data_IF_494699648998
#
_entry.id   IF_494699648998
#
_cell.length_a   1.000
_cell.length_b   1.000
_cell.length_c   1.000
_cell.angle_alpha   90.00
_cell.angle_beta   90.00
_cell.angle_gamma   90.00
#
_symmetry.space_group_name_H-M   'P 1'
#
loop_
_entity.id
_entity.type
_entity.pdbx_description
1 polymer ?
#
# COMPACT_ATOMS: atom_id res chain seq x y z
N UNK A 1 13.92 -3.16 49.17
CA UNK A 1 13.39 -2.28 49.11
C UNK A 1 13.74 -1.39 48.16
N UNK A 2 14.26 -0.73 48.36
CA UNK A 2 14.29 0.32 47.42
C UNK A 2 14.63 0.15 45.88
N UNK A 3 15.14 -1.17 45.51
CA UNK A 3 15.23 -1.33 44.35
C UNK A 3 14.28 -1.13 43.51
N UNK A 4 12.45 -1.69 44.34
CA UNK A 4 11.74 -1.67 44.05
C UNK A 4 11.02 -0.34 43.16
N UNK A 5 11.39 0.42 43.67
CA UNK A 5 11.15 1.86 42.95
C UNK A 5 11.64 2.21 41.91
N UNK A 6 12.66 1.74 41.83
CA UNK A 6 13.24 2.19 40.63
C UNK A 6 12.84 1.61 39.67
N UNK A 7 12.23 0.53 39.60
CA UNK A 7 11.45 -0.52 38.84
C UNK A 7 10.19 0.22 38.06
N UNK A 8 9.35 0.77 39.03
CA UNK A 8 8.20 1.70 39.18
C UNK A 8 8.36 2.79 38.32
N UNK A 9 9.92 3.13 38.27
CA UNK A 9 9.92 4.82 37.62
C UNK A 9 10.33 3.91 36.63
N UNK A 10 11.06 3.20 35.97
CA UNK A 10 11.24 2.83 34.44
C UNK A 10 10.35 2.88 33.82
N UNK A 11 9.33 1.66 34.42
CA UNK A 11 7.75 1.81 33.78
C UNK A 11 7.08 2.62 33.47
N UNK A 12 7.09 3.88 34.50
CA UNK A 12 6.43 5.18 34.08
C UNK A 12 7.04 5.89 33.26
N UNK A 13 7.94 5.88 32.94
CA UNK A 13 8.65 6.49 31.94
C UNK A 13 8.50 5.83 31.01
N UNK A 14 8.63 4.96 30.37
CA UNK A 14 8.38 3.75 29.33
C UNK A 14 7.00 4.22 29.06
N UNK A 15 5.75 4.16 29.55
CA UNK A 15 4.43 4.62 29.41
C UNK A 15 4.07 5.82 29.16
N UNK A 16 5.12 6.48 29.55
CA UNK A 16 5.02 8.25 29.16
C UNK A 16 5.27 8.32 27.52
N UNK A 17 6.78 7.52 27.38
CA UNK A 17 7.08 7.75 25.83
C UNK A 17 6.00 7.67 24.78
N UNK A 18 5.53 6.54 25.18
CA UNK A 18 4.61 6.36 24.13
C UNK A 18 3.46 6.76 24.30
N UNK A 19 2.68 6.76 24.92
CA UNK A 19 1.21 6.98 24.76
C UNK A 19 1.34 7.97 24.35
N UNK A 20 2.05 9.05 23.97
CA UNK A 20 1.79 9.91 23.32
C UNK A 20 1.82 10.40 22.28
N UNK A 21 1.85 10.27 21.52
CA UNK A 21 2.49 10.85 20.62
C UNK A 21 1.76 10.81 19.60
N UNK A 22 1.03 10.60 19.76
CA UNK A 22 0.83 9.80 18.81
C UNK A 22 -0.16 9.29 17.39
N UNK A 23 -1.07 8.87 17.97
CA UNK A 23 -1.86 8.44 17.64
C UNK A 23 -2.11 8.99 16.40
N UNK A 24 -2.63 10.36 16.30
CA UNK A 24 -2.91 11.10 15.44
C UNK A 24 -1.60 11.53 13.98
N UNK A 25 -0.55 11.35 14.64
CA UNK A 25 0.23 11.17 13.71
C UNK A 25 0.57 10.66 12.96
N UNK A 26 0.77 8.98 13.80
CA UNK A 26 0.81 8.03 13.59
C UNK A 26 0.28 8.07 12.13
N UNK A 27 -0.58 7.98 11.82
CA UNK A 27 -1.54 7.74 10.14
C UNK A 27 -0.69 8.36 9.52
N UNK A 28 -0.39 9.68 9.71
CA UNK A 28 -0.21 10.37 8.33
C UNK A 28 1.15 9.44 8.04
N UNK A 29 2.05 9.38 9.39
CA UNK A 29 3.55 8.61 8.74
C UNK A 29 3.36 7.45 8.50
N UNK A 30 2.08 7.04 9.03
CA UNK A 30 2.17 5.36 8.16
C UNK A 30 2.06 5.64 6.36
N UNK A 31 1.57 6.25 6.32
CA UNK A 31 1.16 6.72 4.69
C UNK A 31 2.56 7.62 4.22
N UNK A 32 3.30 8.35 5.01
CA UNK A 32 4.61 8.57 4.14
C UNK A 32 5.59 7.58 4.85
N UNK A 33 5.58 6.82 5.44
CA UNK A 33 6.45 5.68 5.65
C UNK A 33 6.16 4.78 4.25
N UNK A 34 5.03 4.51 3.91
CA UNK A 34 4.81 3.47 2.96
C UNK A 34 5.56 4.29 1.83
N UNK A 35 5.59 5.49 1.42
CA UNK A 35 5.98 6.21 0.47
C UNK A 35 7.73 5.83 0.16
N UNK A 36 8.15 5.10 1.59
CA UNK A 36 9.77 5.17 1.26
C UNK A 36 9.99 3.57 0.77
N UNK A 37 8.83 2.82 1.06
CA UNK A 37 9.13 1.11 1.00
C UNK A 37 9.26 1.59 -1.00
N UNK A 38 10.30 0.35 -0.89
CA UNK A 38 10.23 -0.10 -2.70
C UNK A 38 9.27 -1.21 -2.55
N UNK A 39 8.29 -0.46 -4.34
CA UNK A 39 7.60 -1.56 -4.82
C UNK A 39 8.12 -2.46 -5.44
N UNK A 40 7.17 -3.97 -4.86
CA UNK A 40 7.90 -4.98 -5.81
C UNK A 40 7.88 -5.66 -7.51
N UNK A 41 6.95 -4.62 -7.75
CA UNK A 41 6.64 -4.50 -9.19
C UNK A 41 5.64 -3.35 -9.58
N UNK A 42 5.75 -3.13 -10.95
CA UNK A 42 4.11 -2.17 -11.44
C UNK A 42 3.38 -2.88 -12.27
N UNK A 43 2.18 -2.69 -11.28
CA UNK A 43 0.97 -3.34 -13.03
C UNK A 43 -0.23 -2.02 -13.25
N UNK A 44 -0.36 -2.41 -14.39
CA UNK A 44 -1.39 -1.80 -15.18
C UNK A 44 -2.72 -2.23 -14.72
N UNK A 45 -3.58 -1.51 -13.99
CA UNK A 45 -4.75 -2.12 -13.48
C UNK A 45 -5.71 -2.30 -14.31
N UNK A 46 -5.98 -1.24 -15.05
CA UNK A 46 -6.96 -0.78 -15.96
C UNK A 46 -6.44 -0.75 -17.77
N UNK A 47 -5.34 -1.47 -18.00
CA UNK A 47 -4.76 -0.86 -19.29
C UNK A 47 -5.21 -2.84 -19.78
N UNK A 48 -5.53 -3.01 -21.11
CA UNK A 48 -5.92 -4.11 -21.60
C UNK A 48 -4.91 -4.31 -22.75
N UNK A 49 -4.99 -5.50 -22.64
CA UNK A 49 -4.18 -5.82 -24.36
C UNK A 49 -4.63 -5.48 -25.53
N UNK A 50 -4.06 -4.90 -26.49
CA UNK A 50 -4.53 -4.13 -27.55
C UNK A 50 -4.99 -2.48 -27.64
N UNK A 51 -4.62 -2.71 -26.46
CA UNK A 51 -5.41 -1.00 -26.52
C UNK A 51 -3.89 0.13 -26.71
N UNK A 52 -4.26 1.33 -27.29
CA UNK A 52 -2.68 1.97 -27.62
C UNK A 52 -3.08 3.36 -26.52
N UNK A 53 -1.79 2.79 -25.87
CA UNK A 53 -1.96 3.61 -24.15
C UNK A 53 -1.43 5.21 -25.12
N UNK A 54 -1.40 5.99 -26.12
CA UNK A 54 -1.04 6.67 -26.91
C UNK A 54 -2.66 7.70 -26.73
N UNK A 55 -3.77 6.67 -26.98
CA UNK A 55 -5.11 7.75 -26.85
C UNK A 55 -5.25 7.74 -25.55
N UNK A 56 -4.12 7.89 -24.35
CA UNK A 56 -4.71 8.44 -23.41
C UNK A 56 -3.41 9.98 -22.93
N UNK A 57 -4.63 10.82 -22.12
CA UNK A 57 -3.62 11.96 -22.42
C UNK A 57 -2.48 11.83 -20.79
N UNK A 58 -3.43 11.11 -19.96
CA UNK A 58 -2.91 11.50 -18.15
C UNK A 58 -2.59 9.74 -17.63
N UNK A 59 -1.08 9.18 -17.30
CA UNK A 59 -0.71 7.98 -16.39
C UNK A 59 -1.32 8.32 -15.22
N UNK A 60 -1.08 7.47 -14.10
CA UNK A 60 -0.93 7.81 -13.08
C UNK A 60 -0.20 6.57 -12.18
N UNK A 61 0.38 6.70 -11.48
CA UNK A 61 0.89 5.60 -10.53
C UNK A 61 0.55 5.96 -8.85
N UNK A 62 0.21 5.08 -8.23
CA UNK A 62 -0.12 4.64 -6.85
C UNK A 62 0.42 3.65 -6.23
N UNK A 63 1.61 4.09 -5.28
CA UNK A 63 2.08 2.68 -4.68
C UNK A 63 0.79 2.34 -3.21
N UNK A 64 0.85 0.96 -3.30
CA UNK A 64 -0.28 0.68 -2.69
C UNK A 64 0.57 -0.75 -1.16
N UNK A 65 0.07 -0.96 -0.37
CA UNK A 65 0.50 -1.97 0.43
C UNK A 65 -0.99 -2.63 0.18
N UNK A 66 -0.36 -4.00 -0.31
CA UNK A 66 -1.66 -5.46 -0.75
C UNK A 66 -0.62 -6.74 -0.10
N UNK A 67 -1.75 -7.14 -0.20
CA UNK A 67 -1.57 -8.46 0.45
C UNK A 67 -1.93 -9.78 -0.91
N UNK A 68 -1.18 -9.89 -1.74
CA UNK A 68 -1.27 -10.69 -2.68
C UNK A 68 -1.66 -12.17 -2.21
N UNK A 69 -2.52 -13.21 -2.70
CA UNK A 69 -2.50 -14.79 -2.96
C UNK A 69 -2.06 -15.33 -3.87
N UNK A 70 -1.88 -16.30 -3.52
CA UNK A 70 -1.19 -17.43 -4.37
C UNK A 70 -2.06 -17.62 -5.77
N UNK A 71 -3.10 -17.20 -5.58
CA UNK A 71 -4.04 -17.56 -6.79
C UNK A 71 -3.57 -16.23 -7.88
N UNK A 72 -3.45 -15.16 -7.40
CA UNK A 72 -2.77 -14.11 -8.74
C UNK A 72 -4.03 -12.97 -8.06
N UNK A 73 -4.92 -12.74 -6.86
CA UNK A 73 -5.76 -11.93 -6.91
C UNK A 73 -4.80 -11.00 -5.84
N UNK A 74 -5.30 -10.02 -5.39
CA UNK A 74 -4.43 -8.97 -4.57
C UNK A 74 -5.86 -8.09 -3.68
N UNK A 75 -5.45 -7.78 -2.40
CA UNK A 75 -6.24 -6.89 -2.08
C UNK A 75 -5.49 -6.07 -1.75
N UNK A 76 -5.92 -4.49 -1.92
CA UNK A 76 -5.07 -3.07 -1.45
C UNK A 76 -5.97 -3.17 -0.07
N UNK A 77 -4.69 -3.07 0.86
CA UNK A 77 -4.59 -2.60 2.56
C UNK A 77 -4.89 -1.27 2.75
N UNK A 78 -3.85 -0.42 2.13
CA UNK A 78 -3.45 0.95 2.47
C UNK A 78 -3.32 1.67 1.40
N UNK A 79 -2.97 2.81 1.08
CA UNK A 79 -2.45 3.64 0.14
C UNK A 79 -1.31 4.50 0.38
N UNK A 80 -0.24 4.03 -0.12
CA UNK A 80 1.44 5.21 1.02
C UNK A 80 0.97 6.55 0.76
N UNK A 81 0.04 7.27 -0.16
CA UNK A 81 0.00 8.45 -0.19
C UNK A 81 -1.35 8.70 -0.61
N UNK A 82 -2.03 10.03 0.33
CA UNK A 82 -3.84 10.14 0.07
C UNK A 82 -4.00 10.45 -1.17
N UNK A 83 -5.05 9.76 -1.56
CA UNK A 83 -5.51 9.62 -2.83
C UNK A 83 -7.11 10.17 -2.72
N UNK A 84 -7.74 10.35 -3.41
CA UNK A 84 -8.97 11.39 -3.92
C UNK A 84 -10.06 9.94 -3.56
N UNK A 85 -10.82 10.48 -3.33
CA UNK A 85 -11.99 9.05 -3.08
C UNK A 85 -12.52 8.33 -4.10
N UNK A 86 -12.62 9.02 -5.21
CA UNK A 86 -13.23 7.97 -6.65
C UNK A 86 -12.34 7.40 -6.96
N UNK A 87 -10.37 8.02 -6.84
CA UNK A 87 -9.73 7.07 -7.03
C UNK A 87 -9.82 5.78 -5.79
N UNK A 88 -9.77 6.29 -4.88
CA UNK A 88 -9.23 4.52 -4.04
C UNK A 88 -10.50 4.00 -4.84
N UNK A 89 -11.90 4.40 -4.50
CA UNK A 89 -12.91 3.37 -5.07
C UNK A 89 -12.35 2.68 -6.00
N UNK A 90 -12.18 3.43 -7.10
CA UNK A 90 -11.62 2.85 -8.66
C UNK A 90 -11.00 2.07 -8.68
N UNK A 91 -9.98 2.25 -7.85
CA UNK A 91 -8.50 1.92 -7.78
C UNK A 91 -8.94 0.08 -7.00
N UNK A 92 -9.81 0.05 -6.13
CA UNK A 92 -10.04 -1.04 -5.10
C UNK A 92 -11.00 -1.88 -6.34
N UNK A 93 -11.82 -1.29 -7.01
CA UNK A 93 -12.95 -1.90 -7.77
C UNK A 93 -12.07 -2.67 -8.82
N UNK A 94 -11.05 -2.26 -9.52
CA UNK A 94 -10.07 -2.83 -10.36
C UNK A 94 -9.36 -3.54 -9.80
N UNK A 95 -9.09 -3.73 -8.87
CA UNK A 95 -8.19 -4.46 -7.76
C UNK A 95 -9.09 -5.59 -7.23
N UNK A 96 -10.04 -5.44 -7.65
CA UNK A 96 -10.95 -6.85 -6.84
C UNK A 96 -11.87 -7.81 -8.13
N UNK A 97 -10.92 -7.16 -9.53
CA UNK A 97 -11.05 -8.43 -10.33
C UNK A 97 -9.74 -8.35 -11.26
N UNK A 98 -8.76 -8.04 -10.51
CA UNK A 98 -7.77 -7.87 -11.38
C UNK A 98 -6.69 -9.36 -10.77
N UNK A 99 -5.72 -10.42 -11.88
CA UNK A 99 -5.32 -11.46 -11.80
C UNK A 99 -4.03 -11.41 -12.26
N UNK A 100 -3.20 -11.38 -11.20
CA UNK A 100 -1.95 -10.89 -11.60
C UNK A 100 -0.93 -12.14 -12.33
N UNK A 101 -0.47 -11.54 -13.24
CA UNK A 101 -0.34 -12.67 -13.99
C UNK A 101 1.02 -13.72 -13.61
N UNK A 102 0.79 -15.31 -13.90
CA UNK A 102 1.70 -16.10 -13.66
C UNK A 102 3.09 -15.99 -13.55
N UNK A 103 3.58 -15.10 -14.77
CA UNK A 103 4.50 -15.04 -14.44
C UNK A 103 5.34 -14.21 -13.91
N UNK A 104 4.50 -12.80 -13.13
CA UNK A 104 5.14 -12.51 -12.13
C UNK A 104 5.87 -13.50 -10.74
N UNK A 105 5.17 -14.28 -10.99
CA UNK A 105 5.69 -15.27 -9.42
C UNK A 105 6.55 -16.08 -10.29
N UNK A 106 6.30 -16.61 -11.45
CA UNK A 106 7.80 -17.58 -11.85
C UNK A 106 8.97 -16.75 -11.98
N UNK A 107 8.66 -15.88 -12.46
CA UNK A 107 10.07 -14.90 -12.39
C UNK A 107 10.65 -14.54 -10.92
N UNK A 108 9.78 -13.94 -9.77
CA UNK A 108 10.49 -13.90 -8.59
C UNK A 108 9.85 -12.55 -8.40
N UNK A 109 9.49 -11.71 -9.22
CA UNK A 109 8.58 -10.66 -9.09
C UNK A 109 7.61 -10.57 -8.31
N UNK A 110 6.84 -11.08 -7.95
CA UNK A 110 6.39 -10.89 -6.71
C UNK A 110 5.95 -12.38 -5.97
N UNK A 111 5.89 -12.23 -4.71
CA UNK A 111 5.64 -13.73 -3.86
C UNK A 111 3.82 -13.58 -3.25
N UNK A 112 3.69 -14.57 -3.07
CA UNK A 112 1.92 -14.23 -1.87
C UNK A 112 2.58 -13.84 -0.48
N UNK A 113 1.89 -13.14 -0.42
CA UNK A 113 1.94 -11.95 1.07
C UNK A 113 1.91 -10.98 1.20
N UNK A 114 1.96 -9.97 2.32
CA UNK A 114 1.95 -8.43 1.74
C UNK A 114 3.14 -8.41 1.20
N UNK A 115 2.44 -6.90 0.36
CA UNK A 115 4.09 -6.20 -0.18
C UNK A 115 3.57 -4.89 -0.39
N UNK A 116 4.13 -4.17 -0.99
CA UNK A 116 4.11 -2.99 -1.56
C UNK A 116 4.35 -3.13 -3.33
N UNK A 117 3.05 -2.19 -4.34
CA UNK A 117 3.16 -2.23 -5.55
C UNK A 117 2.84 -0.92 -5.88
N UNK A 118 3.31 -1.26 -7.02
CA UNK A 118 3.04 0.12 -7.78
C UNK A 118 1.94 -0.01 -9.42
N UNK A 119 0.62 0.77 -8.64
CA UNK A 119 -0.56 0.07 -9.74
C UNK A 119 -0.79 1.75 -10.88
N UNK A 120 -0.10 1.44 -12.45
CA UNK A 120 -0.73 2.33 -13.44
C UNK A 120 -1.87 2.37 -13.35
N UNK A 121 -2.40 3.23 -13.22
CA UNK A 121 -4.11 3.67 -14.05
C UNK A 121 -3.61 4.69 -14.79
N UNK A 122 -5.06 4.68 -15.42
CA UNK A 122 -5.41 5.81 -16.09
C UNK A 122 -6.37 6.66 -15.91
N UNK A 123 -6.25 7.79 -15.37
CA UNK A 123 -7.39 8.44 -14.71
C UNK A 123 -8.30 8.56 -15.58
N UNK A 124 -8.59 8.84 -17.22
CA UNK A 124 -9.46 9.24 -18.31
C UNK A 124 -10.51 7.75 -18.32
N UNK A 125 -10.36 6.98 -17.25
CA UNK A 125 -11.03 5.68 -17.08
C UNK A 125 -11.42 5.93 -15.67
N UNK A 126 -11.91 6.92 -15.19
CA UNK A 126 -12.56 6.82 -13.54
C UNK A 126 -13.59 7.52 -13.70
N UNK A 127 -14.24 7.71 -14.83
CA UNK A 127 -15.97 8.33 -14.63
C UNK A 127 -16.96 7.27 -13.84
#
# INVERSE_FOLDING_TARGET
MKKYWLYILMAVCLTACKGIKTVNSDMEEEQLGCENEIAKAIIWIDWKRGEDISDFHLVRTAKVHVNVYSDGTFRIMSFCKKQEPKVVEYLKKRAAVYTIPKFFFDEGYIEAGEQYLQLRYLPEKIN
#
